data_IF_205462989082
#
_entry.id   IF_205462989082
#
_cell.length_a   1.000
_cell.length_b   1.000
_cell.length_c   1.000
_cell.angle_alpha   90.00
_cell.angle_beta   90.00
_cell.angle_gamma   90.00
#
_symmetry.space_group_name_H-M   'P 1'
#
loop_
_entity.id
_entity.type
_entity.pdbx_description
1 polymer ?
#
# COMPACT_ATOMS: atom_id res chain seq x y z
N UNK A 1 14.70 5.29 -53.20
CA UNK A 1 15.77 6.29 -52.61
C UNK A 1 15.66 6.37 -50.97
N UNK A 2 17.00 5.79 -50.80
CA UNK A 2 17.07 5.44 -49.50
C UNK A 2 17.04 6.50 -48.68
N UNK A 3 17.16 7.83 -48.57
CA UNK A 3 16.69 8.68 -47.50
C UNK A 3 15.53 8.73 -47.43
N UNK A 4 14.65 8.32 -48.07
CA UNK A 4 12.88 8.54 -47.68
C UNK A 4 12.49 7.34 -46.70
N UNK A 5 13.51 6.02 -47.22
CA UNK A 5 13.03 4.57 -46.55
C UNK A 5 13.76 4.93 -45.30
N UNK A 6 15.16 5.39 -44.88
CA UNK A 6 16.17 5.35 -43.50
C UNK A 6 15.18 6.36 -42.85
N UNK A 7 14.40 7.71 -42.83
CA UNK A 7 13.77 8.38 -42.50
C UNK A 7 12.62 7.52 -41.56
N UNK A 8 11.78 6.57 -42.69
CA UNK A 8 10.71 6.01 -41.88
C UNK A 8 11.31 4.67 -40.84
N UNK A 9 12.11 4.53 -41.56
CA UNK A 9 12.24 3.56 -40.51
C UNK A 9 13.32 3.98 -38.96
N UNK A 10 13.79 4.93 -39.16
CA UNK A 10 14.25 5.90 -38.40
C UNK A 10 12.96 6.19 -37.20
N UNK A 11 11.83 6.95 -37.76
CA UNK A 11 10.96 7.36 -37.14
C UNK A 11 9.63 5.65 -36.53
N UNK A 12 9.80 5.03 -37.59
CA UNK A 12 9.07 3.93 -36.71
C UNK A 12 10.11 3.37 -35.35
N UNK A 13 11.50 3.71 -35.48
CA UNK A 13 12.48 2.78 -34.35
C UNK A 13 11.93 3.82 -33.45
N UNK A 14 12.08 5.11 -33.43
CA UNK A 14 11.76 6.22 -32.17
C UNK A 14 10.14 6.09 -31.43
N UNK A 15 9.71 5.95 -32.07
CA UNK A 15 7.95 5.59 -32.05
C UNK A 15 7.97 4.36 -31.45
N UNK A 16 8.54 3.14 -31.74
CA UNK A 16 8.55 2.23 -31.28
C UNK A 16 9.24 1.93 -29.91
N UNK A 17 10.26 2.50 -29.54
CA UNK A 17 10.85 3.24 -28.27
C UNK A 17 10.07 3.65 -27.10
N UNK A 18 9.51 4.92 -27.37
CA UNK A 18 8.44 5.65 -27.05
C UNK A 18 7.44 4.51 -26.51
N UNK A 19 7.10 3.67 -27.08
CA UNK A 19 5.63 3.02 -26.76
C UNK A 19 6.08 2.40 -25.71
N UNK A 20 7.30 1.37 -26.02
CA UNK A 20 7.86 0.36 -25.20
C UNK A 20 8.20 1.35 -23.60
N UNK A 21 8.78 1.99 -23.49
CA UNK A 21 9.20 3.44 -22.69
C UNK A 21 7.75 3.69 -21.96
N UNK A 22 6.82 3.91 -22.58
CA UNK A 22 5.82 4.21 -21.90
C UNK A 22 5.12 3.09 -21.23
N UNK A 23 5.14 1.85 -22.06
CA UNK A 23 5.05 0.95 -21.50
C UNK A 23 5.42 0.16 -20.26
N UNK A 24 6.23 0.59 -19.98
CA UNK A 24 7.36 0.15 -18.85
C UNK A 24 6.46 0.65 -17.88
N UNK A 25 6.53 2.09 -17.87
CA UNK A 25 6.10 3.11 -17.17
C UNK A 25 5.19 3.20 -16.82
N UNK A 26 3.69 2.59 -17.43
CA UNK A 26 2.60 2.27 -16.81
C UNK A 26 2.75 0.99 -16.37
N UNK A 27 3.13 -0.14 -16.92
CA UNK A 27 3.53 -1.67 -15.71
C UNK A 27 3.80 -1.14 -14.08
N UNK A 28 4.95 -0.18 -14.05
CA UNK A 28 5.76 -0.26 -13.02
C UNK A 28 5.37 1.11 -12.29
N UNK A 29 4.12 1.45 -12.56
CA UNK A 29 3.84 2.72 -11.77
C UNK A 29 3.30 2.56 -10.69
N UNK A 30 2.90 2.20 -9.91
CA UNK A 30 2.45 1.84 -8.29
C UNK A 30 3.04 0.56 -7.92
N UNK A 31 4.39 0.70 -7.48
CA UNK A 31 4.79 -0.38 -6.80
C UNK A 31 4.20 -0.84 -5.33
N UNK A 32 3.75 -1.86 -4.95
CA UNK A 32 3.24 -1.76 -3.70
C UNK A 32 4.62 -1.41 -2.52
N UNK A 33 4.26 -0.42 -1.38
CA UNK A 33 5.01 0.15 -0.37
C UNK A 33 5.67 -1.36 0.10
N UNK A 34 6.79 -1.46 0.94
CA UNK A 34 7.39 -2.58 1.18
C UNK A 34 7.81 -1.85 3.09
N UNK A 35 7.25 -2.87 3.91
CA UNK A 35 8.20 -2.52 5.30
C UNK A 35 8.93 -4.06 5.86
N UNK A 36 10.39 -3.70 6.23
CA UNK A 36 10.87 -4.23 6.89
C UNK A 36 10.82 -4.33 8.30
N UNK A 37 11.66 -5.25 8.85
CA UNK A 37 11.60 -5.52 10.25
C UNK A 37 12.10 -4.45 11.23
N UNK A 38 11.45 -4.08 12.33
CA UNK A 38 12.03 -2.93 12.72
C UNK A 38 11.97 -1.40 11.84
N UNK A 39 11.25 -1.59 10.80
CA UNK A 39 10.90 -0.41 10.21
C UNK A 39 9.58 0.33 9.67
N UNK A 40 8.67 1.46 9.67
CA UNK A 40 7.34 1.56 9.80
C UNK A 40 7.28 2.35 8.18
N UNK A 41 6.13 2.07 8.11
CA UNK A 41 5.34 2.19 6.56
C UNK A 41 4.03 3.38 7.11
N UNK A 42 4.14 3.89 6.19
CA UNK A 42 2.88 5.45 6.23
C UNK A 42 2.24 4.68 5.21
N UNK A 43 0.88 4.74 5.56
CA UNK A 43 -0.37 4.28 5.08
C UNK A 43 -0.93 5.48 4.67
N UNK A 44 -1.84 5.87 3.78
CA UNK A 44 -2.89 7.06 3.60
C UNK A 44 -3.97 6.27 2.68
N UNK A 45 -5.12 6.91 3.22
CA UNK A 45 -6.79 6.28 2.54
C UNK A 45 -6.85 7.80 1.74
N UNK A 46 -7.50 7.25 0.17
CA UNK A 46 -7.40 7.64 -0.61
C UNK A 46 -8.99 8.15 -0.94
N UNK A 47 -9.93 7.38 -0.74
CA UNK A 47 -11.25 7.04 -0.99
C UNK A 47 -11.68 7.91 0.35
N UNK A 48 -11.55 7.42 1.98
CA UNK A 48 -12.57 8.06 2.86
C UNK A 48 -11.56 8.99 3.28
N UNK A 49 -12.56 10.29 3.22
CA UNK A 49 -12.46 11.66 3.88
C UNK A 49 -12.84 12.01 4.74
N UNK A 50 -12.32 12.69 5.84
CA UNK A 50 -10.96 13.08 5.83
C UNK A 50 -10.27 12.08 6.17
N UNK A 51 -9.12 12.27 5.25
CA UNK A 51 -7.87 11.27 5.03
C UNK A 51 -7.31 10.28 6.03
N UNK A 52 -7.77 9.88 6.87
CA UNK A 52 -6.83 8.30 7.93
C UNK A 52 -5.47 8.08 7.16
N UNK A 53 -4.56 8.16 8.36
CA UNK A 53 -3.39 7.85 8.30
C UNK A 53 -2.96 6.35 8.89
N UNK A 54 -2.42 5.74 8.41
CA UNK A 54 -1.64 4.35 9.04
C UNK A 54 -0.24 4.19 9.78
N UNK A 55 0.23 4.15 10.92
CA UNK A 55 1.54 3.48 10.82
C UNK A 55 1.58 2.53 11.06
N UNK A 56 2.41 1.56 9.78
CA UNK A 56 2.53 0.07 10.25
C UNK A 56 3.58 0.18 10.67
N UNK A 57 4.03 -0.44 11.89
CA UNK A 57 5.77 -0.82 12.51
C UNK A 57 5.95 -2.31 12.69
N UNK A 58 6.66 -3.18 12.22
CA UNK A 58 6.80 -4.50 12.47
C UNK A 58 8.06 -4.54 12.80
N UNK A 59 8.14 -5.26 13.96
CA UNK A 59 9.14 -5.52 14.66
C UNK A 59 10.37 -7.27 14.25
N UNK A 60 11.35 -7.29 14.80
CA UNK A 60 12.12 -8.57 14.45
C UNK A 60 11.22 -10.14 14.65
N UNK A 61 10.57 -9.92 15.44
CA UNK A 61 9.48 -11.23 15.52
C UNK A 61 7.88 -11.11 14.64
N UNK A 62 8.39 -10.40 13.48
CA UNK A 62 6.87 -9.91 13.01
C UNK A 62 5.74 -9.21 13.85
N UNK A 63 5.90 -8.98 14.96
CA UNK A 63 4.56 -8.43 15.78
C UNK A 63 4.48 -7.43 15.30
N UNK A 64 3.15 -6.93 14.65
CA UNK A 64 3.11 -5.38 13.98
C UNK A 64 2.23 -4.78 14.93
N UNK A 65 2.30 -3.35 15.03
CA UNK A 65 1.59 -2.40 15.27
C UNK A 65 1.42 -1.38 14.66
N UNK A 66 -0.16 -1.32 14.56
CA UNK A 66 -0.62 -0.11 13.99
C UNK A 66 -0.99 0.77 14.84
N UNK A 67 -1.01 1.96 14.16
CA UNK A 67 -1.08 3.65 14.74
C UNK A 67 -1.66 4.14 14.11
N UNK A 68 -3.54 4.11 13.81
CA UNK A 68 -4.50 4.94 13.04
C UNK A 68 -4.50 6.50 13.69
N UNK A 69 -4.32 7.28 12.79
CA UNK A 69 -4.67 8.43 13.08
C UNK A 69 -5.97 9.20 12.43
N UNK A 70 -6.72 9.65 12.74
CA UNK A 70 -8.14 10.32 11.91
C UNK A 70 -9.06 11.35 12.68
N UNK A 71 -9.59 11.58 11.79
CA UNK A 71 -10.45 13.26 12.31
C UNK A 71 -11.43 13.10 13.49
N UNK A 72 -11.69 12.93 14.50
CA UNK A 72 -12.31 13.41 16.00
C UNK A 72 -14.06 12.50 15.30
N UNK A 73 -14.53 12.98 14.63
CA UNK A 73 -15.82 12.44 14.30
C UNK A 73 -15.78 10.83 12.80
N UNK A 74 -14.11 10.32 13.03
CA UNK A 74 -14.33 8.79 12.36
C UNK A 74 -14.32 8.22 13.66
N UNK A 75 -14.50 6.59 13.09
CA UNK A 75 -14.48 5.36 13.94
C UNK A 75 -14.50 4.80 12.90
N UNK A 76 -12.95 4.74 12.75
CA UNK A 76 -12.82 4.15 11.84
C UNK A 76 -12.54 2.19 11.79
N UNK A 77 -12.96 1.30 11.85
CA UNK A 77 -12.40 -0.56 11.63
C UNK A 77 -10.89 -0.68 10.67
N UNK A 78 -10.43 -1.08 11.61
CA UNK A 78 -8.94 -1.76 11.02
C UNK A 78 -8.81 -3.14 11.19
N UNK A 79 -8.52 -3.81 9.81
CA UNK A 79 -8.27 -5.14 9.81
C UNK A 79 -6.76 -5.06 9.05
N UNK A 80 -6.12 -6.80 9.69
CA UNK A 80 -5.13 -6.57 8.66
C UNK A 80 -5.11 -8.20 8.64
N UNK A 81 -4.83 -8.61 7.04
CA UNK A 81 -4.74 -9.79 6.80
C UNK A 81 -4.22 -10.31 5.32
N UNK A 82 -3.18 -11.21 5.51
CA UNK A 82 -2.81 -11.82 4.00
C UNK A 82 -3.38 -11.81 3.49
N UNK A 83 -3.08 -11.75 2.09
CA UNK A 83 -3.97 -11.21 0.69
C UNK A 83 -4.62 -12.80 0.74
N UNK A 84 -4.09 -13.91 0.56
CA UNK A 84 -4.91 -15.12 0.10
C UNK A 84 -5.44 -15.72 2.11
N UNK A 85 -5.24 -14.73 2.72
CA UNK A 85 -5.49 -15.29 4.25
C UNK A 85 -6.79 -15.05 4.91
N UNK A 86 -7.15 -15.10 6.05
CA UNK A 86 -7.95 -14.84 7.16
C UNK A 86 -7.39 -13.59 7.67
N UNK A 87 -8.18 -12.42 8.04
CA UNK A 87 -7.68 -11.59 9.17
C UNK A 87 -6.77 -11.95 10.44
N UNK A 88 -5.83 -11.45 10.89
CA UNK A 88 -5.29 -12.01 11.89
C UNK A 88 -6.13 -10.92 13.07
N UNK A 89 -6.28 -11.72 14.43
CA UNK A 89 -6.58 -11.04 15.15
C UNK A 89 -5.53 -10.06 15.69
N UNK A 90 -6.36 -9.32 16.14
CA UNK A 90 -5.22 -7.35 16.40
C UNK A 90 -6.29 -7.05 18.09
N UNK A 91 -4.98 -6.76 18.96
CA UNK A 91 -5.54 -6.69 19.89
C UNK A 91 -5.27 -4.40 20.24
N UNK A 92 -6.45 -4.36 20.58
CA UNK A 92 -6.53 -2.55 20.62
C UNK A 92 -6.50 -2.18 21.70
N UNK A 93 -5.51 -0.84 21.62
CA UNK A 93 -4.82 -0.21 22.20
C UNK A 93 -5.33 0.69 23.10
N UNK A 94 -4.93 1.08 23.81
CA UNK A 94 -5.85 2.76 24.10
C UNK A 94 -5.93 4.20 23.30
N UNK A 95 -7.05 4.27 23.43
CA UNK A 95 -7.54 5.16 22.45
C UNK A 95 -7.16 6.75 22.76
N UNK A 96 -6.69 7.36 22.24
CA UNK A 96 -6.46 8.82 22.46
C UNK A 96 -7.18 9.71 21.60
N UNK A 97 -7.76 11.07 21.43
CA UNK A 97 -8.44 11.73 20.40
C UNK A 97 -7.60 11.42 19.37
N UNK A 98 -8.27 11.20 17.92
CA UNK A 98 -7.73 10.94 16.70
C UNK A 98 -7.03 9.85 16.83
N UNK A 99 -6.71 9.21 17.54
CA UNK A 99 -5.94 8.10 17.44
C UNK A 99 -6.04 6.73 17.97
N UNK A 100 -6.00 5.66 17.29
CA UNK A 100 -6.29 4.60 17.66
C UNK A 100 -4.51 3.18 17.38
N UNK A 101 -4.86 2.87 18.40
CA UNK A 101 -3.49 1.65 18.28
C UNK A 101 -4.49 0.70 18.23
N UNK A 102 -3.27 -0.33 16.82
CA UNK A 102 -4.12 -2.00 17.52
C UNK A 102 -2.29 -3.16 17.26
N UNK A 103 -2.41 -3.97 17.88
CA UNK A 103 -0.96 -4.88 18.00
C UNK A 103 -1.81 -6.14 17.56
N UNK A 104 -0.96 -7.30 16.58
CA UNK A 104 -0.93 -8.35 16.36
C UNK A 104 0.32 -8.74 16.00
N UNK A 105 0.31 -10.44 15.57
CA UNK A 105 1.22 -11.42 15.30
C UNK A 105 1.03 -11.76 13.46
N UNK A 106 1.99 -11.40 13.26
CA UNK A 106 1.73 -11.45 11.98
C UNK A 106 2.27 -13.09 11.39
N UNK A 107 2.14 -13.68 10.28
CA UNK A 107 1.82 -15.40 10.21
C UNK A 107 3.06 -15.79 9.27
N UNK A 108 3.28 -14.98 8.40
CA UNK A 108 4.26 -14.94 7.53
C UNK A 108 4.57 -13.41 6.49
N UNK A 109 6.00 -13.68 5.80
CA UNK A 109 6.27 -12.34 5.29
C UNK A 109 5.33 -12.19 4.12
N UNK A 110 5.39 -11.16 3.04
CA UNK A 110 4.48 -11.54 1.54
C UNK A 110 3.84 -10.23 1.59
N UNK A 111 3.14 -10.20 0.85
CA UNK A 111 1.98 -9.51 0.50
C UNK A 111 0.50 -9.41 1.47
N UNK A 112 0.50 -8.45 2.36
CA UNK A 112 -0.90 -8.05 3.62
C UNK A 112 -1.79 -7.23 2.91
N UNK A 113 -2.54 -7.06 3.58
CA UNK A 113 -3.59 -5.88 2.87
C UNK A 113 -4.57 -5.30 4.35
N UNK A 114 -4.23 -3.72 4.45
CA UNK A 114 -4.67 -3.43 5.47
C UNK A 114 -6.28 -2.91 5.01
N UNK A 115 -7.35 -3.45 5.83
CA UNK A 115 -8.82 -2.87 5.67
C UNK A 115 -9.21 -1.87 6.20
N UNK A 116 -9.58 -0.81 5.94
CA UNK A 116 -9.81 0.51 6.46
C UNK A 116 -11.41 0.57 6.29
N UNK A 117 -12.25 0.26 7.36
CA UNK A 117 -13.61 0.66 7.38
C UNK A 117 -14.41 1.92 7.88
N UNK A 118 -14.83 2.45 7.64
CA UNK A 118 -15.34 4.12 8.09
C UNK A 118 -16.39 4.09 7.48
N UNK A 119 -17.89 3.74 8.21
CA UNK A 119 -19.18 3.93 7.58
C UNK A 119 -19.24 3.28 6.79
N UNK A 120 -20.06 3.69 5.73
CA UNK A 120 -20.11 2.87 4.47
C UNK A 120 -18.90 2.72 3.79
N UNK A 121 -18.12 3.52 3.82
CA UNK A 121 -16.73 3.27 2.81
C UNK A 121 -15.85 2.35 3.24
N UNK A 122 -15.08 1.23 2.85
CA UNK A 122 -14.23 0.06 3.03
C UNK A 122 -13.05 0.66 1.44
N UNK A 123 -11.76 0.86 2.26
CA UNK A 123 -10.74 1.16 1.63
C UNK A 123 -9.69 -0.02 1.99
N UNK A 124 -9.19 -0.92 1.13
CA UNK A 124 -8.04 -2.00 1.37
C UNK A 124 -6.54 -1.57 0.55
N UNK A 125 -5.61 -1.10 1.81
CA UNK A 125 -4.23 -0.69 1.30
C UNK A 125 -3.10 -2.22 1.24
N UNK A 126 -2.85 -2.07 0.36
CA UNK A 126 -1.79 -3.35 0.25
C UNK A 126 -0.28 -2.97 0.34
N UNK A 127 0.47 -3.69 0.63
CA UNK A 127 1.74 -3.86 1.23
C UNK A 127 2.68 -4.59 1.29
N UNK A 128 3.98 -4.93 1.06
CA UNK A 128 5.16 -6.11 1.59
C UNK A 128 5.71 -6.06 2.74
N UNK A 129 5.41 -6.75 3.43
CA UNK A 129 6.15 -7.13 4.71
C UNK A 129 7.15 -8.03 4.37
N UNK A 130 8.78 -7.77 4.19
CA UNK A 130 9.80 -8.58 4.41
C UNK A 130 10.10 -8.99 5.72
N UNK A 131 11.10 -9.96 5.64
CA UNK A 131 12.02 -10.18 6.61
C UNK A 131 13.40 -9.02 7.17
#
# INVERSE_FOLDING_TARGET
MPTRIIALTLLGLIMGFIILMASVTFFVRDPLPIVGANQTLLLHSTEITPQIRTAVAIDGGYRVELTVTHAANQAPQVQLRPVDGQPIPLDAGPDSDGTRTASGQMTRPGRWELVLTEGNTREILQFIARE
#
